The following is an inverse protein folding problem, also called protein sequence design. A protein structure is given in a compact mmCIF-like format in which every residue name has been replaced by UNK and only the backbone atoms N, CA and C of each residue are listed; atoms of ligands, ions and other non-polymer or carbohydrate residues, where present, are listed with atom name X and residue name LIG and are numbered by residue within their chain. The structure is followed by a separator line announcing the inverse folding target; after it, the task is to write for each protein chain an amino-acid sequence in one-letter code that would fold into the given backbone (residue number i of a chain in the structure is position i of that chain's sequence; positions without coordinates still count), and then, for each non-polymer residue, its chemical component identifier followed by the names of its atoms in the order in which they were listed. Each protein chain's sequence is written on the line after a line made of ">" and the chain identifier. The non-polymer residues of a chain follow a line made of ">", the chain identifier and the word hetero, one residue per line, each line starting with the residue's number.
data_IF_021478652015
#
_entry.id   IF_021478652015
#
_cell.length_a   1.000
_cell.length_b   1.000
_cell.length_c   1.000
_cell.angle_alpha   90.00
_cell.angle_beta   90.00
_cell.angle_gamma   90.00
#
_symmetry.space_group_name_H-M   'P 1'
#
loop_
_entity.id
_entity.type
_entity.pdbx_description
1 polymer ?
#
# COMPACT_ATOMS: atom_id res chain seq x y z
N UNK A 1 14.37 0.33 -7.91
CA UNK A 1 15.73 -0.30 -8.60
C UNK A 1 14.59 -0.76 -10.21
N UNK A 2 15.58 -0.09 -11.20
CA UNK A 2 15.49 -0.37 -12.68
C UNK A 2 15.76 -1.48 -13.47
N UNK A 3 16.65 -2.30 -12.71
CA UNK A 3 16.78 -3.91 -12.87
C UNK A 3 15.46 -4.79 -12.77
N UNK A 4 14.84 -4.33 -11.98
CA UNK A 4 13.90 -5.64 -10.97
C UNK A 4 12.87 -5.46 -12.51
N UNK A 5 12.53 -4.34 -12.74
CA UNK A 5 11.47 -3.96 -13.62
C UNK A 5 11.65 -4.08 -14.73
N UNK A 6 12.96 -3.91 -15.13
CA UNK A 6 13.39 -4.29 -16.93
C UNK A 6 13.29 -6.33 -17.05
N UNK A 7 13.42 -6.57 -15.97
CA UNK A 7 13.85 -7.89 -15.79
C UNK A 7 12.22 -8.31 -15.97
N UNK A 8 11.35 -7.76 -16.00
CA UNK A 8 9.38 -8.24 -16.39
C UNK A 8 9.38 -6.92 -17.08
N UNK A 9 10.11 -6.45 -17.76
CA UNK A 9 9.71 -6.08 -19.27
C UNK A 9 8.64 -4.57 -18.60
N UNK A 10 9.05 -3.81 -17.76
CA UNK A 10 8.45 -3.02 -17.73
C UNK A 10 9.36 -1.76 -17.65
N UNK A 11 9.02 -0.54 -16.62
CA UNK A 11 9.62 0.36 -17.01
C UNK A 11 9.21 1.11 -15.54
N UNK A 12 10.55 1.78 -14.44
CA UNK A 12 9.96 2.57 -13.42
C UNK A 12 8.73 3.58 -13.18
N UNK A 13 8.95 4.34 -14.44
CA UNK A 13 8.47 5.27 -15.13
C UNK A 13 7.21 5.70 -14.53
N UNK A 14 6.11 4.50 -15.12
CA UNK A 14 4.85 4.39 -14.80
C UNK A 14 4.79 3.39 -13.77
N UNK A 15 5.62 2.72 -12.98
CA UNK A 15 5.13 2.13 -12.02
C UNK A 15 4.38 2.62 -10.64
N UNK A 16 4.28 3.86 -10.10
CA UNK A 16 3.11 4.61 -9.42
C UNK A 16 1.73 4.37 -10.29
N UNK A 17 1.50 4.98 -11.32
CA UNK A 17 -0.03 4.56 -12.14
C UNK A 17 -0.25 3.55 -12.23
N UNK A 18 0.55 2.47 -12.37
CA UNK A 18 0.43 0.67 -12.38
C UNK A 18 0.06 0.40 -11.00
N UNK A 19 0.68 0.62 -9.89
CA UNK A 19 -0.01 0.23 -8.90
C UNK A 19 -0.92 0.56 -8.43
N UNK A 20 -1.42 1.75 -8.89
CA UNK A 20 -2.96 2.51 -8.81
C UNK A 20 -3.75 1.27 -9.15
N UNK A 21 -3.65 1.19 -10.35
CA UNK A 21 -4.79 0.69 -11.36
C UNK A 21 -4.47 -1.24 -11.50
N UNK A 22 -3.69 -1.55 -10.35
CA UNK A 22 -3.33 -2.96 -9.92
C UNK A 22 -4.27 -2.54 -9.10
N UNK A 23 -4.04 -2.06 -7.70
CA UNK A 23 -4.81 -2.16 -6.58
C UNK A 23 -6.09 -1.83 -6.69
N UNK A 24 -6.65 -1.31 -7.97
CA UNK A 24 -8.30 -0.81 -8.00
C UNK A 24 -8.52 -2.61 -8.72
N UNK A 25 -8.17 -2.83 -9.93
CA UNK A 25 -8.43 -4.04 -10.25
C UNK A 25 -8.37 -4.82 -9.16
N UNK A 26 -7.60 -5.28 -8.51
CA UNK A 26 -7.48 -6.42 -7.27
C UNK A 26 -8.65 -6.21 -6.32
N UNK A 27 -8.34 -5.27 -5.62
CA UNK A 27 -10.11 -5.08 -4.88
C UNK A 27 -11.31 -5.22 -5.79
N UNK A 28 -12.02 -4.99 -6.71
CA UNK A 28 -13.01 -5.21 -7.45
C UNK A 28 -12.63 -6.54 -7.75
N UNK A 29 -11.65 -7.01 -8.19
CA UNK A 29 -12.28 -8.52 -8.57
C UNK A 29 -12.24 -9.30 -7.31
N UNK A 30 -12.16 -9.00 -6.69
CA UNK A 30 -12.83 -9.34 -4.85
C UNK A 30 -13.91 -8.96 -4.63
N UNK A 31 -14.19 -8.20 -4.73
CA UNK A 31 -15.97 -7.66 -4.15
C UNK A 31 -16.62 -7.53 -4.87
N UNK A 32 -16.85 -7.53 -6.60
CA UNK A 32 -17.32 -7.64 -7.62
C UNK A 32 -17.83 -8.47 -8.42
N UNK A 33 -18.83 -9.09 -8.89
CA UNK A 33 -18.81 -10.14 -10.06
C UNK A 33 -20.32 -9.34 -10.80
N UNK A 34 -20.20 -9.39 -11.82
CA UNK A 34 -18.96 -9.95 -12.92
C UNK A 34 -18.30 -8.39 -12.90
N UNK A 35 -16.72 -8.76 -13.03
CA UNK A 35 -15.59 -7.51 -13.26
C UNK A 35 -15.69 -7.56 -14.57
N UNK A 36 -15.93 -6.28 -15.09
CA UNK A 36 -15.73 -5.70 -16.52
C UNK A 36 -14.36 -4.36 -16.24
N UNK A 37 -13.21 -4.42 -16.40
CA UNK A 37 -12.00 -3.43 -16.91
C UNK A 37 -11.61 -2.87 -17.85
N UNK A 38 -11.23 -1.57 -18.32
CA UNK A 38 -10.94 -1.30 -19.27
C UNK A 38 -9.80 -0.04 -19.19
N UNK A 39 -8.75 -0.06 -18.26
CA UNK A 39 -7.76 0.55 -17.88
C UNK A 39 -6.69 0.84 -18.88
N UNK A 40 -5.35 1.46 -18.41
CA UNK A 40 -4.53 1.35 -19.13
C UNK A 40 -3.13 0.59 -19.36
N UNK A 41 -3.17 -0.47 -18.41
CA UNK A 41 -2.31 -1.85 -17.95
C UNK A 41 -3.52 -2.69 -18.42
N UNK A 42 -4.53 -2.94 -17.97
CA UNK A 42 -5.46 -4.12 -17.73
C UNK A 42 -6.50 -3.92 -18.26
N UNK A 43 -6.57 -5.19 -19.09
CA UNK A 43 -7.95 -4.94 -20.13
C UNK A 43 -8.57 -6.08 -19.78
N UNK A 44 -9.71 -6.37 -18.88
CA UNK A 44 -9.80 -7.47 -18.83
C UNK A 44 -11.31 -7.83 -18.37
N UNK A 45 -12.40 -8.62 -18.76
CA UNK A 45 -13.95 -9.39 -18.29
C UNK A 45 -13.72 -10.61 -17.79
N UNK A 46 -14.32 -10.62 -16.69
CA UNK A 46 -14.20 -12.06 -16.23
C UNK A 46 -15.83 -12.33 -14.85
N UNK A 47 -16.24 -13.13 -15.41
CA UNK A 47 -17.44 -13.62 -14.71
C UNK A 47 -17.54 -13.49 -12.83
N UNK A 48 -16.19 -13.84 -12.33
CA UNK A 48 -16.22 -13.79 -11.16
C UNK A 48 -14.61 -14.46 -10.72
N UNK A 49 -14.05 -13.65 -9.91
CA UNK A 49 -12.63 -14.40 -9.57
C UNK A 49 -12.60 -15.66 -8.72
N UNK A 50 -12.10 -16.88 -8.84
CA UNK A 50 -11.42 -17.78 -8.15
C UNK A 50 -10.78 -18.30 -7.79
N UNK A 51 -9.99 -18.57 -6.16
CA UNK A 51 -11.07 -18.94 -5.64
C UNK A 51 -11.64 -16.85 -4.82
N UNK A 52 -12.30 -16.74 -4.07
CA UNK A 52 -12.39 -15.25 -3.26
C UNK A 52 -11.84 -15.75 -1.97
N UNK A 53 -11.35 -14.92 -1.51
CA UNK A 53 -10.54 -14.48 -0.26
C UNK A 53 -12.14 -14.78 0.88
N UNK A 54 -11.31 -15.17 1.87
CA UNK A 54 -12.08 -15.46 3.09
C UNK A 54 -12.36 -14.53 3.84
N UNK A 55 -11.53 -13.43 3.92
CA UNK A 55 -11.62 -12.31 4.66
C UNK A 55 -12.34 -11.23 3.61
N UNK A 56 -13.33 -10.44 4.50
CA UNK A 56 -14.32 -9.64 3.88
C UNK A 56 -14.09 -7.95 4.46
N UNK A 57 -14.39 -6.85 2.97
CA UNK A 57 -14.77 -7.47 1.62
C UNK A 57 -13.49 -7.75 0.99
N UNK A 58 -12.51 -7.49 1.28
CA UNK A 58 -10.90 -8.09 1.17
C UNK A 58 -10.11 -8.32 2.08
N UNK A 59 -8.84 -9.25 1.87
CA UNK A 59 -7.90 -9.13 3.37
C UNK A 59 -7.09 -7.78 2.97
N UNK A 60 -6.85 -7.55 4.28
CA UNK A 60 -6.11 -5.86 4.35
C UNK A 60 -4.82 -5.79 3.74
N UNK A 61 -4.91 -4.64 3.45
CA UNK A 61 -3.82 -4.09 2.24
C UNK A 61 -2.90 -3.26 3.14
N UNK A 62 -1.37 -3.69 3.26
CA UNK A 62 -0.44 -2.70 3.82
C UNK A 62 0.35 -2.25 2.86
N UNK A 63 0.70 -0.92 2.91
CA UNK A 63 1.72 -0.05 1.92
C UNK A 63 3.28 -0.28 3.00
N UNK A 64 3.84 -1.01 1.89
CA UNK A 64 5.49 -0.53 2.08
C UNK A 64 5.66 1.16 2.07
N UNK A 65 6.37 1.59 2.68
CA UNK A 65 6.81 3.05 2.49
C UNK A 65 8.03 3.45 3.07
N UNK A 66 8.61 4.65 2.18
CA UNK A 66 10.12 4.94 2.62
C UNK A 66 10.35 6.29 2.48
N UNK A 67 9.52 6.91 1.29
CA UNK A 67 9.55 8.17 1.59
C UNK A 67 8.63 8.99 2.50
N UNK A 68 8.90 10.02 2.26
CA UNK A 68 7.93 11.24 3.06
C UNK A 68 6.85 11.55 2.70
N UNK A 69 6.75 11.80 0.91
CA UNK A 69 6.05 11.79 0.16
C UNK A 69 4.53 10.71 0.00
N UNK A 70 5.18 9.76 -0.07
CA UNK A 70 4.93 8.31 -0.15
C UNK A 70 3.96 8.31 1.37
N UNK A 71 4.69 8.58 2.03
CA UNK A 71 3.98 7.85 3.55
C UNK A 71 3.13 8.75 3.78
N UNK A 72 2.91 10.66 3.77
CA UNK A 72 2.03 11.63 4.05
C UNK A 72 0.69 11.02 2.96
N UNK A 73 0.83 10.46 1.86
CA UNK A 73 -0.01 9.96 0.71
C UNK A 73 -0.91 8.87 1.42
N UNK A 74 -0.24 7.55 2.16
CA UNK A 74 -0.77 6.79 2.95
C UNK A 74 -1.59 7.23 4.05
N UNK A 75 -1.25 8.17 4.74
CA UNK A 75 -2.06 8.89 5.76
C UNK A 75 -3.42 9.50 5.29
N UNK A 76 -3.37 10.04 4.25
CA UNK A 76 -4.55 10.90 3.17
C UNK A 76 -5.26 9.50 2.52
N UNK A 77 -4.89 8.50 1.74
CA UNK A 77 -5.45 7.44 1.95
C UNK A 77 -6.22 6.73 2.85
N UNK A 78 -5.72 6.92 3.94
CA UNK A 78 -6.14 5.89 5.28
C UNK A 78 -5.55 4.45 5.53
N UNK A 79 -4.62 4.25 4.16
CA UNK A 79 -3.93 2.82 4.04
C UNK A 79 -2.96 2.80 5.23
N UNK A 80 -2.88 1.34 5.92
CA UNK A 80 -1.96 0.78 6.55
C UNK A 80 -0.62 0.90 6.29
N UNK A 81 0.77 0.90 6.66
CA UNK A 81 1.67 1.40 6.26
C UNK A 81 2.84 0.62 7.67
N UNK A 82 3.79 -0.03 6.44
CA UNK A 82 4.93 -0.34 7.00
C UNK A 82 5.91 0.22 6.62
N UNK A 83 6.83 0.99 7.61
CA UNK A 83 7.94 1.56 6.98
C UNK A 83 8.87 0.78 6.71
N UNK A 84 9.77 0.66 5.75
CA UNK A 84 10.66 -0.11 5.15
C UNK A 84 12.31 0.81 5.07
N UNK A 85 13.17 -0.29 5.81
CA UNK A 85 14.53 0.68 5.17
C UNK A 85 15.11 1.75 5.29
N UNK A 86 15.05 2.38 5.90
CA UNK A 86 15.48 3.83 6.74
C UNK A 86 15.82 3.71 8.18
N UNK A 87 17.08 4.87 8.65
CA UNK A 87 17.40 4.60 9.39
C UNK A 87 16.74 5.03 10.30
N UNK A 88 16.95 4.66 11.66
CA UNK A 88 16.17 5.16 12.78
C UNK A 88 15.52 6.30 13.10
N UNK A 89 16.55 7.29 13.11
CA UNK A 89 16.66 9.03 13.15
C UNK A 89 15.71 9.17 12.27
N UNK A 90 15.33 8.72 11.20
CA UNK A 90 14.09 9.28 10.43
C UNK A 90 13.09 8.95 10.79
N UNK A 91 12.98 7.92 11.59
CA UNK A 91 11.25 7.12 11.89
C UNK A 91 10.28 7.93 13.01
N UNK A 92 10.82 9.10 13.62
CA UNK A 92 9.78 10.07 13.97
C UNK A 92 9.31 10.95 13.15
N UNK A 93 10.16 11.46 12.06
CA UNK A 93 9.77 12.27 10.61
C UNK A 93 9.02 11.77 9.94
N UNK A 94 9.15 10.28 9.69
CA UNK A 94 8.26 9.06 8.78
C UNK A 94 6.26 9.36 9.51
N UNK A 95 6.36 8.99 10.63
CA UNK A 95 5.52 9.00 11.81
C UNK A 95 4.97 10.19 11.75
N UNK A 96 5.70 11.03 11.83
CA UNK A 96 5.01 12.67 11.57
C UNK A 96 4.40 12.90 10.40
N UNK A 97 4.77 12.54 9.37
CA UNK A 97 4.31 12.39 7.98
C UNK A 97 2.86 11.96 7.47
N UNK A 98 2.98 10.57 8.09
CA UNK A 98 1.85 10.12 8.27
C UNK A 98 0.36 10.32 9.36
N UNK A 99 0.55 11.27 10.37
CA UNK A 99 -0.05 11.74 10.88
C UNK A 99 -1.29 13.01 10.48
N UNK A 100 0.03 13.26 9.97
CA UNK A 100 -0.08 14.64 8.49
C UNK A 100 -0.93 14.49 7.94
N UNK A 101 -0.89 13.45 7.04
CA UNK A 101 -1.79 12.50 6.27
C UNK A 101 -2.67 12.60 6.29
N UNK A 102 -3.25 11.46 7.66
CA UNK A 102 -4.39 11.38 8.38
C UNK A 102 -5.17 12.27 8.67
N UNK A 103 -4.60 13.60 9.29
CA UNK A 103 -5.02 14.83 9.56
C UNK A 103 -5.76 15.19 8.50
N UNK A 104 -5.53 15.46 7.21
CA UNK A 104 -5.49 15.73 6.04
C UNK A 104 -7.03 14.49 4.95
N UNK A 105 -6.88 13.31 5.63
CA UNK A 105 -7.96 12.57 5.23
C UNK A 105 -9.64 13.05 6.16
N UNK A 106 -10.51 12.79 5.33
CA UNK A 106 -11.79 12.51 5.76
C UNK A 106 -12.44 11.30 6.74
N UNK A 107 -11.61 10.66 6.97
CA UNK A 107 -11.88 9.43 7.99
C UNK A 107 -12.01 10.20 9.51
N UNK A 108 -12.87 9.21 10.08
CA UNK A 108 -13.22 9.41 11.21
C UNK A 108 -12.32 9.31 11.69
N UNK A 109 -12.51 9.79 13.70
CA UNK A 109 -11.12 9.77 14.60
C UNK A 109 -11.16 8.84 15.36
N UNK A 110 -11.85 7.84 15.08
CA UNK A 110 -11.61 6.30 15.65
C UNK A 110 -10.46 5.50 14.53
N UNK A 111 -11.26 6.03 13.36
CA UNK A 111 -10.51 5.40 12.40
C UNK A 111 -9.04 5.75 12.20
N UNK A 112 -8.88 7.07 11.99
CA UNK A 112 -7.30 8.35 12.32
C UNK A 112 -6.51 7.23 13.10
N UNK A 113 -6.38 7.14 14.41
CA UNK A 113 -6.51 6.79 15.91
C UNK A 113 -5.67 4.75 15.62
N UNK A 114 -7.07 3.99 15.14
CA UNK A 114 -6.48 2.53 15.04
C UNK A 114 -5.19 2.92 13.45
N UNK A 115 -5.59 3.41 12.73
CA UNK A 115 -4.39 3.28 11.74
C UNK A 115 -2.73 4.09 12.80
N UNK A 116 -2.62 4.98 13.40
CA UNK A 116 -1.85 5.44 14.19
C UNK A 116 -1.03 4.35 15.03
N UNK A 117 -2.00 3.63 15.95
CA UNK A 117 -1.57 2.46 16.36
C UNK A 117 -1.00 1.15 15.51
N UNK A 118 -1.53 0.84 14.45
CA UNK A 118 -1.26 0.14 13.11
C UNK A 118 0.09 -0.12 12.63
N UNK A 119 0.57 1.86 12.70
CA UNK A 119 1.72 1.68 11.68
C UNK A 119 2.94 1.09 12.07
N UNK A 120 3.56 0.12 11.65
CA UNK A 120 4.69 -0.77 11.17
C UNK A 120 5.54 -0.29 10.97
N UNK A 121 6.92 -0.64 11.72
CA UNK A 121 8.39 -0.62 11.13
C UNK A 121 8.99 -1.89 10.55
N UNK A 122 9.55 -2.54 9.83
CA UNK A 122 10.71 -3.23 9.53
C UNK A 122 12.14 -3.00 9.41
N UNK A 123 12.47 -3.72 10.62
CA UNK A 123 14.32 -3.64 11.12
C UNK A 123 14.88 -4.70 10.81
N UNK A 124 16.28 -4.57 10.78
CA UNK A 124 17.24 -5.75 11.13
C UNK A 124 17.83 -5.77 12.61
N UNK A 125 18.00 -6.86 13.53
CA UNK A 125 18.25 -6.93 14.32
C UNK A 125 19.26 -8.20 14.52
N UNK A 126 20.56 -7.44 14.61
CA UNK A 126 21.86 -8.33 14.82
C UNK A 126 22.03 -8.70 16.17
N UNK A 127 22.08 -10.09 16.22
CA UNK A 127 22.40 -10.31 17.49
C UNK A 127 23.99 -11.47 17.53
N UNK A 128 24.90 -10.89 18.31
CA UNK A 128 26.16 -11.36 18.06
C UNK A 128 26.08 -12.62 19.69
N UNK A 129 26.74 -13.85 19.15
CA UNK A 129 26.60 -15.05 20.05
C UNK A 129 27.81 -14.53 20.66
N UNK A 130 27.83 -13.86 22.53
CA UNK A 130 29.15 -14.44 23.40
C UNK A 130 30.03 -15.39 23.81
#
# INVERSE_FOLDING_TARGET
>A
NEYEFVGHGLRSEDSRERMAETLEVMLRAWTEAPLVHHGKFYRLSLPELRPRPRQRPHPPIWRAVSSADSVRECGRLGAPILIARIPLARIPERLAMYEAGLAESRLEAATRQRLRAQAAVWRFVHVAMA
#
